data_IF_056246674964
#
_entry.id   IF_056246674964
#
_cell.length_a   1.000
_cell.length_b   1.000
_cell.length_c   1.000
_cell.angle_alpha   90.00
_cell.angle_beta   90.00
_cell.angle_gamma   90.00
#
_symmetry.space_group_name_H-M   'P 1'
#
loop_
_entity.id
_entity.type
_entity.pdbx_description
1 polymer ?
#
# COMPACT_ATOMS: atom_id res chain seq x y z
N UNK A 1 9.34 -8.80 30.71
CA UNK A 1 8.56 -8.49 29.75
C UNK A 1 9.14 -10.00 28.66
N UNK A 2 7.88 -10.45 28.33
CA UNK A 2 8.33 -11.74 27.33
C UNK A 2 8.23 -10.51 26.00
N UNK A 3 9.43 -10.79 24.98
CA UNK A 3 9.50 -10.96 24.23
C UNK A 3 8.59 -11.45 23.19
N UNK A 4 7.72 -11.13 22.49
CA UNK A 4 7.06 -12.08 21.36
C UNK A 4 7.93 -12.31 20.54
N UNK A 5 7.26 -13.36 20.60
CA UNK A 5 8.57 -14.39 19.46
C UNK A 5 8.21 -13.99 18.01
N UNK A 6 8.94 -14.04 16.85
CA UNK A 6 8.75 -14.06 15.54
C UNK A 6 7.59 -15.05 15.28
N UNK A 7 8.26 -16.10 15.37
CA UNK A 7 6.28 -17.03 15.31
C UNK A 7 5.48 -16.98 15.77
N UNK A 8 5.16 -16.41 16.87
CA UNK A 8 3.58 -16.15 17.63
C UNK A 8 3.31 -14.17 16.67
N UNK A 9 4.01 -13.67 16.41
CA UNK A 9 3.69 -12.45 15.57
C UNK A 9 3.19 -12.94 14.54
N UNK A 10 3.82 -14.14 13.58
CA UNK A 10 3.55 -14.26 12.24
C UNK A 10 2.12 -15.24 12.35
N UNK A 11 2.19 -15.87 13.40
CA UNK A 11 0.73 -16.53 13.92
C UNK A 11 -0.27 -15.73 13.66
N UNK A 12 0.00 -14.79 14.69
CA UNK A 12 -1.00 -13.72 14.29
C UNK A 12 -1.45 -12.83 13.58
N UNK A 13 -0.77 -12.54 12.54
CA UNK A 13 -1.08 -11.77 11.16
C UNK A 13 -1.76 -12.58 9.97
N UNK A 14 -2.99 -13.22 10.30
CA UNK A 14 -4.02 -13.73 9.37
C UNK A 14 -4.16 -13.50 7.94
N UNK A 15 -3.85 -12.12 8.17
CA UNK A 15 -4.14 -11.72 6.77
C UNK A 15 -2.48 -10.95 6.05
N UNK A 16 -2.13 -11.43 5.00
CA UNK A 16 -0.96 -10.86 4.70
C UNK A 16 -0.96 -11.00 2.93
N UNK A 17 -0.33 -11.03 2.37
CA UNK A 17 -0.10 -11.26 0.14
C UNK A 17 0.43 -13.09 0.69
N UNK A 18 0.18 -13.67 -0.20
CA UNK A 18 0.58 -14.88 -0.03
C UNK A 18 0.32 -15.27 -1.45
N UNK A 19 1.28 -15.68 -2.28
CA UNK A 19 1.55 -16.03 -3.80
C UNK A 19 2.71 -17.34 -3.94
N UNK A 20 2.27 -18.31 -4.27
CA UNK A 20 3.22 -18.92 -4.80
C UNK A 20 4.51 -19.14 -5.96
N UNK A 21 4.06 -17.55 -6.99
CA UNK A 21 4.67 -17.45 -8.19
C UNK A 21 4.46 -16.30 -7.98
N UNK A 22 5.83 -15.28 -8.61
CA UNK A 22 5.99 -13.95 -8.56
C UNK A 22 4.93 -13.93 -9.32
N UNK A 23 4.38 -12.42 -9.25
CA UNK A 23 3.50 -11.65 -11.10
C UNK A 23 4.12 -11.41 -11.67
N UNK A 24 4.17 -11.59 -12.90
CA UNK A 24 4.90 -10.86 -13.96
C UNK A 24 5.89 -9.29 -13.77
N UNK A 25 6.35 -9.37 -14.42
CA UNK A 25 7.15 -7.77 -14.49
C UNK A 25 5.73 -6.52 -15.07
N UNK A 26 5.50 -5.86 -14.22
CA UNK A 26 4.73 -4.87 -14.90
C UNK A 26 4.49 -4.16 -16.07
N UNK A 27 4.16 -3.90 -17.37
CA UNK A 27 3.73 -3.06 -18.06
C UNK A 27 3.04 -2.06 -18.15
N UNK A 28 3.42 -1.01 -19.00
CA UNK A 28 2.96 0.01 -18.85
C UNK A 28 2.40 0.73 -20.39
N UNK A 29 1.14 0.94 -20.49
CA UNK A 29 0.48 1.51 -21.68
C UNK A 29 0.75 2.77 -21.62
N UNK A 30 1.38 3.29 -23.22
CA UNK A 30 1.65 3.95 -23.81
C UNK A 30 0.58 5.14 -23.75
N UNK A 31 0.61 6.59 -24.01
CA UNK A 31 0.10 7.58 -23.25
C UNK A 31 -0.42 7.85 -21.83
N UNK A 32 -0.34 6.97 -21.69
CA UNK A 32 -1.20 6.85 -19.65
C UNK A 32 0.00 7.83 -19.12
N UNK A 33 -0.77 8.87 -18.69
CA UNK A 33 0.66 9.50 -17.51
C UNK A 33 1.06 9.05 -16.02
N UNK A 34 2.26 9.22 -16.41
CA UNK A 34 3.02 8.89 -14.65
C UNK A 34 3.53 9.96 -14.14
N UNK A 35 3.69 9.65 -12.69
CA UNK A 35 4.60 10.40 -12.02
C UNK A 35 5.81 10.98 -12.16
N UNK A 36 6.30 12.40 -12.26
CA UNK A 36 7.96 12.60 -12.60
C UNK A 36 8.71 11.86 -11.41
N UNK A 37 10.02 11.66 -11.71
CA UNK A 37 10.85 11.32 -10.93
C UNK A 37 10.85 11.68 -9.52
N UNK A 38 11.04 11.54 -8.17
CA UNK A 38 10.81 12.32 -6.66
C UNK A 38 12.63 12.49 -6.38
N UNK A 39 13.15 12.07 -7.00
CA UNK A 39 14.84 11.66 -6.57
C UNK A 39 14.66 10.83 -5.13
N UNK A 40 16.33 10.88 -5.61
CA UNK A 40 16.82 9.78 -4.66
C UNK A 40 17.68 10.41 -3.55
N UNK A 41 17.55 10.57 -2.07
CA UNK A 41 18.58 11.14 -1.39
C UNK A 41 18.80 10.40 0.12
N UNK A 42 18.28 8.91 0.03
CA UNK A 42 18.51 7.87 1.00
C UNK A 42 19.90 7.84 0.60
N UNK A 43 20.36 8.02 2.40
CA UNK A 43 21.92 7.27 2.91
C UNK A 43 21.55 5.42 2.24
N UNK A 44 22.69 4.73 2.57
CA UNK A 44 22.94 3.28 2.58
C UNK A 44 21.94 2.89 3.55
N UNK A 45 22.29 3.52 4.95
CA UNK A 45 21.08 2.75 5.67
C UNK A 45 19.90 2.91 5.85
N UNK A 46 19.18 4.61 5.14
CA UNK A 46 18.17 4.75 4.83
C UNK A 46 17.22 3.61 3.54
N UNK A 47 18.51 3.36 2.51
CA UNK A 47 18.02 2.75 1.71
C UNK A 47 17.61 1.53 1.79
N UNK A 48 18.66 0.81 2.86
CA UNK A 48 17.75 -0.62 3.62
C UNK A 48 16.85 -1.03 4.04
N UNK A 49 16.77 -0.03 4.98
CA UNK A 49 15.37 0.21 5.78
C UNK A 49 14.17 0.55 5.13
N UNK A 50 14.44 1.59 3.78
CA UNK A 50 13.44 1.35 2.66
C UNK A 50 12.75 -0.11 2.03
N UNK A 51 13.77 -0.20 1.33
CA UNK A 51 13.98 -2.17 0.84
C UNK A 51 13.23 -3.07 1.65
N UNK A 52 14.09 -2.91 3.09
CA UNK A 52 12.98 -3.76 4.61
C UNK A 52 11.30 -3.53 4.51
N UNK A 53 11.49 -2.27 4.82
CA UNK A 53 9.61 -1.65 4.91
C UNK A 53 8.82 -2.27 3.60
N UNK A 54 9.47 -2.01 2.01
CA UNK A 54 8.84 -2.76 0.98
C UNK A 54 8.76 -3.97 1.36
N UNK A 55 9.88 -4.70 1.42
CA UNK A 55 9.95 -6.37 1.89
C UNK A 55 9.23 -6.77 2.71
N UNK A 56 8.58 -5.86 3.52
CA UNK A 56 7.77 -6.75 4.98
C UNK A 56 6.38 -7.08 4.56
N UNK A 57 5.88 -6.80 3.37
CA UNK A 57 4.48 -7.31 2.57
C UNK A 57 4.84 -8.53 2.04
N UNK A 58 5.76 -9.31 1.77
CA UNK A 58 6.15 -9.81 0.82
C UNK A 58 6.58 -11.50 1.30
N UNK A 59 6.15 -12.61 0.77
CA UNK A 59 6.80 -13.47 1.35
C UNK A 59 8.67 -13.62 1.17
N UNK A 60 9.45 -14.00 2.23
CA UNK A 60 10.68 -14.04 2.14
C UNK A 60 11.74 -14.83 1.13
N UNK A 61 10.73 -16.14 0.42
CA UNK A 61 11.40 -16.44 -0.61
C UNK A 61 11.77 -15.79 -1.47
N UNK A 62 10.93 -14.72 -1.95
CA UNK A 62 11.47 -14.09 -2.86
C UNK A 62 12.14 -12.51 -2.70
N UNK A 63 12.23 -12.66 -1.71
CA UNK A 63 13.45 -11.30 -1.15
C UNK A 63 14.23 -11.25 -2.11
N UNK A 64 15.33 -11.94 -2.61
CA UNK A 64 16.41 -12.00 -2.86
C UNK A 64 15.99 -11.25 -4.82
N UNK A 65 14.94 -11.75 -5.61
CA UNK A 65 14.38 -11.56 -6.61
C UNK A 65 13.81 -10.36 -6.48
N UNK A 66 13.36 -9.72 -5.82
CA UNK A 66 12.72 -8.28 -5.66
C UNK A 66 13.56 -7.09 -5.35
N UNK A 67 14.77 -7.86 -4.25
CA UNK A 67 15.65 -6.46 -3.64
C UNK A 67 16.27 -5.81 -4.76
N UNK A 68 16.78 -5.66 -6.14
CA UNK A 68 17.34 -4.96 -7.28
C UNK A 68 16.04 -4.28 -7.75
N UNK A 69 14.86 -5.29 -8.08
CA UNK A 69 13.50 -4.48 -8.58
C UNK A 69 13.19 -3.29 -7.49
N UNK A 70 13.11 -3.33 -6.41
CA UNK A 70 12.31 -2.48 -5.74
C UNK A 70 13.59 -0.98 -5.45
N UNK A 71 14.96 -1.74 -5.36
CA UNK A 71 16.14 -0.94 -5.60
C UNK A 71 16.10 0.40 -6.63
N UNK A 72 16.01 -0.66 -8.14
CA UNK A 72 15.54 0.33 -9.04
C UNK A 72 14.72 1.08 -9.36
N UNK A 73 13.62 1.00 -8.94
CA UNK A 73 12.17 1.96 -8.68
C UNK A 73 12.47 2.91 -7.38
N UNK A 74 13.18 2.89 -6.62
CA UNK A 74 13.51 3.44 -5.76
C UNK A 74 14.63 4.73 -6.08
N UNK A 75 15.85 4.53 -6.91
CA UNK A 75 16.92 5.13 -7.69
C UNK A 75 16.03 6.35 -9.08
N UNK A 76 15.54 5.38 -9.36
CA UNK A 76 14.55 5.84 -10.92
C UNK A 76 13.41 6.99 -10.55
N UNK A 77 12.78 6.48 -9.68
CA UNK A 77 11.11 6.96 -9.06
C UNK A 77 11.37 7.51 -7.94
N UNK A 78 12.62 7.68 -7.22
CA UNK A 78 12.43 7.96 -6.02
C UNK A 78 11.70 7.13 -4.71
N UNK A 79 10.59 6.19 -5.18
CA UNK A 79 9.72 5.24 -4.39
C UNK A 79 9.71 4.51 -5.09
N UNK A 80 9.22 3.42 -4.04
CA UNK A 80 8.83 1.70 -4.50
C UNK A 80 7.80 1.76 -4.67
N UNK A 81 7.39 2.03 -5.29
CA UNK A 81 5.36 1.36 -5.84
C UNK A 81 5.41 0.18 -6.13
N UNK A 82 6.02 -0.93 -6.65
CA UNK A 82 5.95 -2.26 -6.38
C UNK A 82 4.95 -2.36 -7.64
N UNK A 83 5.71 -1.93 -8.79
CA UNK A 83 4.53 -2.21 -9.95
C UNK A 83 4.11 -3.45 -10.32
N UNK A 84 5.13 -4.78 -10.30
CA UNK A 84 4.81 -6.09 -10.86
C UNK A 84 3.32 -6.17 -9.54
N UNK A 85 3.11 -5.59 -8.38
CA UNK A 85 1.96 -6.23 -7.51
C UNK A 85 0.76 -5.37 -7.81
N UNK A 86 0.79 -4.36 -9.41
CA UNK A 86 -0.46 -4.09 -9.73
C UNK A 86 -1.41 -4.85 -10.09
N UNK A 87 -2.60 -4.97 -10.25
CA UNK A 87 -3.49 -5.32 -10.71
C UNK A 87 -3.51 -5.62 -12.69
N UNK A 88 -3.34 -6.44 -12.46
CA UNK A 88 -3.72 -6.28 -14.21
C UNK A 88 -4.60 -5.96 -14.74
N UNK A 89 -6.16 -6.31 -14.36
CA UNK A 89 -7.59 -6.22 -14.63
C UNK A 89 -7.61 -4.25 -14.68
N UNK A 90 -8.76 -3.56 -15.36
CA UNK A 90 -9.09 -2.36 -15.17
C UNK A 90 -9.73 -2.67 -13.75
N UNK A 91 -9.31 -1.42 -13.00
CA UNK A 91 -9.45 -0.69 -11.88
C UNK A 91 -10.56 0.53 -12.06
N UNK A 92 -11.86 -0.19 -11.32
CA UNK A 92 -12.90 1.38 -11.21
C UNK A 92 -13.78 0.87 -10.21
N UNK A 93 -14.87 1.81 -9.64
CA UNK A 93 -15.54 1.62 -8.86
C UNK A 93 -16.78 0.48 -9.65
N UNK A 94 -16.88 -0.68 -8.97
CA UNK A 94 -17.67 -1.22 -9.63
C UNK A 94 -19.24 -1.66 -9.03
N UNK A 95 -19.84 -2.09 -9.47
CA UNK A 95 -21.59 -2.20 -8.29
C UNK A 95 -21.07 -2.73 -7.43
N UNK A 96 -21.46 -2.50 -6.00
CA UNK A 96 -21.09 -2.73 -5.05
C UNK A 96 -21.15 -4.31 -4.47
N UNK A 97 -22.37 -5.15 -5.33
CA UNK A 97 -22.54 -6.21 -5.28
C UNK A 97 -21.66 -7.49 -6.00
N UNK A 98 -20.82 -6.82 -6.91
CA UNK A 98 -19.43 -7.32 -7.20
C UNK A 98 -17.99 -7.75 -6.66
N UNK A 99 -18.23 -6.62 -5.32
CA UNK A 99 -17.25 -6.98 -4.37
C UNK A 99 -17.21 -7.85 -3.07
N UNK A 100 -16.38 -8.81 -3.55
CA UNK A 100 -16.11 -9.75 -2.40
C UNK A 100 -15.57 -9.33 -0.70
N UNK A 101 -17.32 -9.10 0.74
CA UNK A 101 -16.62 -9.08 1.63
C UNK A 101 -18.21 -9.52 2.62
N UNK A 102 -17.89 -9.14 3.74
CA UNK A 102 -18.97 -10.04 5.27
C UNK A 102 -18.99 -8.98 5.41
N UNK A 103 -18.87 -7.26 5.18
CA UNK A 103 -19.41 -6.13 5.36
C UNK A 103 -19.55 -5.24 4.73
N UNK A 104 -20.99 -4.89 3.95
CA UNK A 104 -21.18 -3.41 3.42
C UNK A 104 -20.30 -2.54 2.97
N UNK A 105 -20.03 -2.22 3.67
CA UNK A 105 -19.36 -0.76 4.32
C UNK A 105 -18.25 -0.77 3.90
N UNK A 106 -17.69 -2.12 3.98
CA UNK A 106 -15.85 -2.91 3.67
C UNK A 106 -15.99 -2.77 2.20
N UNK A 107 -16.91 -3.38 1.55
CA UNK A 107 -17.07 -3.46 0.09
C UNK A 107 -17.47 -2.00 -0.59
N UNK A 108 -18.26 -1.22 0.09
CA UNK A 108 -18.46 0.46 -0.31
C UNK A 108 -17.36 1.09 -0.67
N UNK A 109 -16.15 0.41 0.57
CA UNK A 109 -14.92 1.33 1.07
C UNK A 109 -14.23 1.20 -0.68
N UNK A 110 -13.94 -0.71 -0.87
CA UNK A 110 -13.60 -0.89 -1.96
C UNK A 110 -13.87 -0.18 -3.44
N UNK A 111 -14.86 -0.10 -3.53
CA UNK A 111 -15.73 0.79 -4.83
C UNK A 111 -14.81 2.14 -4.83
N UNK A 112 -14.68 2.95 -3.62
CA UNK A 112 -14.58 4.54 -3.72
C UNK A 112 -12.68 4.20 -3.63
N UNK A 113 -12.04 3.41 -3.53
CA UNK A 113 -10.55 3.45 -3.59
C UNK A 113 -10.58 2.86 -5.06
N UNK A 114 -10.77 1.94 -5.49
CA UNK A 114 -11.23 1.46 -6.75
C UNK A 114 -11.25 2.50 -7.71
N UNK A 115 -11.96 3.52 -7.40
CA UNK A 115 -12.91 4.59 -8.06
C UNK A 115 -11.51 5.65 -8.18
N UNK A 116 -10.61 6.16 -7.11
CA UNK A 116 -9.42 6.92 -6.78
C UNK A 116 -8.54 6.57 -7.89
N UNK A 117 -8.61 5.42 -7.77
CA UNK A 117 -7.05 4.46 -8.91
C UNK A 117 -7.73 4.07 -10.11
N UNK A 118 -9.09 4.47 -10.67
CA UNK A 118 -9.05 4.32 -11.72
C UNK A 118 -8.19 5.04 -13.25
N UNK A 119 -7.87 4.53 -14.01
CA UNK A 119 -7.52 5.13 -15.24
C UNK A 119 -7.97 6.20 -15.81
N UNK A 120 -9.11 6.20 -15.88
CA UNK A 120 -9.97 7.66 -15.74
C UNK A 120 -9.52 8.34 -15.31
N UNK A 121 -9.74 8.56 -13.99
CA UNK A 121 -9.98 9.74 -12.41
C UNK A 121 -8.36 10.01 -12.32
N UNK A 122 -7.65 8.93 -12.23
CA UNK A 122 -6.04 8.98 -11.27
C UNK A 122 -4.94 9.96 -12.25
N UNK A 123 -4.63 10.77 -11.35
CA UNK A 123 -3.67 12.15 -12.37
C UNK A 123 -1.92 11.08 -12.81
N UNK A 124 -1.94 9.79 -11.70
CA UNK A 124 -0.68 9.00 -11.98
C UNK A 124 -1.45 7.57 -11.86
N UNK A 125 -1.79 7.28 -12.59
CA UNK A 125 -3.00 6.02 -11.77
C UNK A 125 -1.93 4.85 -11.51
N UNK A 126 -0.69 4.48 -12.32
CA UNK A 126 0.68 3.25 -12.09
C UNK A 126 1.30 3.82 -10.54
N UNK A 127 1.30 5.25 -10.31
CA UNK A 127 2.08 5.59 -8.85
C UNK A 127 1.09 5.46 -7.73
N UNK A 128 -0.43 5.29 -7.93
CA UNK A 128 -1.33 5.21 -6.90
C UNK A 128 -1.93 7.01 -6.48
N UNK A 129 -1.72 7.75 -7.54
CA UNK A 129 -1.98 9.57 -7.39
C UNK A 129 -3.26 9.59 -7.79
N UNK A 130 -3.74 10.04 -7.01
CA UNK A 130 -5.04 10.60 -7.80
C UNK A 130 -5.12 11.96 -7.85
N UNK A 131 -4.51 13.02 -7.74
CA UNK A 131 -4.41 14.27 -7.63
C UNK A 131 -3.58 15.10 -6.69
N UNK A 132 -3.48 16.55 -7.43
CA UNK A 132 -2.53 17.55 -6.83
C UNK A 132 -1.03 16.68 -6.22
N UNK A 133 -0.38 16.57 -7.87
CA UNK A 133 0.46 15.81 -8.15
C UNK A 133 1.45 14.69 -6.77
N UNK A 134 1.24 14.64 -5.85
CA UNK A 134 1.67 13.96 -4.48
C UNK A 134 0.75 13.05 -3.68
N UNK A 135 -0.53 13.62 -3.97
CA UNK A 135 -2.02 12.74 -3.20
C UNK A 135 -2.02 11.68 -3.68
N UNK A 136 -1.83 10.31 -2.98
CA UNK A 136 -2.04 8.97 -3.19
C UNK A 136 -2.80 8.27 -2.57
N UNK A 137 -3.54 7.42 -2.67
CA UNK A 137 -4.29 6.73 -2.48
C UNK A 137 -3.54 5.71 -1.09
N UNK A 138 -2.70 5.21 -1.06
CA UNK A 138 -1.55 4.51 -0.61
C UNK A 138 -0.04 4.47 -1.13
N UNK A 139 1.05 4.22 -0.79
CA UNK A 139 2.52 4.34 -1.23
C UNK A 139 2.68 3.21 -2.05
N UNK A 140 2.45 2.46 -2.43
CA UNK A 140 2.47 1.00 -3.28
C UNK A 140 1.48 0.34 -3.27
N UNK A 141 1.66 -0.69 -4.39
CA UNK A 141 0.79 -1.36 -4.91
C UNK A 141 0.63 -2.92 -3.86
N UNK A 142 1.73 -3.44 -2.88
CA UNK A 142 1.23 -4.26 -2.09
C UNK A 142 0.28 -3.27 -0.99
N UNK A 143 0.26 -2.06 -0.52
CA UNK A 143 -0.45 -2.00 0.22
C UNK A 143 -2.09 -1.79 -0.28
N UNK A 144 -2.13 -1.79 -1.66
CA UNK A 144 -3.67 -1.86 -2.32
C UNK A 144 -4.07 -3.61 -2.17
N UNK A 145 -3.52 -3.87 -2.91
CA UNK A 145 -3.80 -5.19 -2.32
C UNK A 145 -4.16 -5.90 -0.70
N UNK A 146 -3.11 -5.85 0.08
CA UNK A 146 -3.39 -5.97 1.01
C UNK A 146 -4.72 -5.11 2.09
N UNK A 147 -4.60 -3.53 1.88
CA UNK A 147 -6.06 -3.19 2.17
C UNK A 147 -6.83 -3.87 1.57
N UNK A 148 -7.37 -4.16 0.37
CA UNK A 148 -8.47 -5.23 -0.55
C UNK A 148 -8.71 -6.70 0.63
N UNK A 149 -7.19 -7.63 0.67
CA UNK A 149 -7.45 -8.65 1.46
C UNK A 149 -8.26 -7.95 3.05
N UNK A 150 -7.84 -7.07 3.80
CA UNK A 150 -8.68 -6.43 5.16
C UNK A 150 -10.00 -6.52 4.87
N UNK A 151 -10.08 -5.61 3.82
CA UNK A 151 -12.05 -5.08 3.82
C UNK A 151 -12.70 -6.20 2.98
N UNK A 152 -12.23 -7.47 2.54
CA UNK A 152 -13.15 -8.79 2.14
C UNK A 152 -13.10 -9.56 3.69
N UNK A 153 -12.77 -9.59 4.14
CA UNK A 153 -12.71 -10.72 5.29
C UNK A 153 -13.05 -9.73 6.96
N UNK A 154 -13.16 -8.26 6.74
CA UNK A 154 -13.57 -7.66 8.01
C UNK A 154 -15.04 -7.88 8.24
N UNK A 155 -15.19 -8.11 9.56
CA UNK A 155 -16.83 -8.01 10.04
C UNK A 155 -16.94 -6.57 10.46
N UNK A 156 -18.60 -6.57 10.49
CA UNK A 156 -19.11 -5.18 11.39
C UNK A 156 -18.45 -4.61 12.73
N UNK A 157 -17.83 -5.64 13.62
CA UNK A 157 -17.54 -6.06 14.60
C UNK A 157 -15.61 -5.35 15.14
N UNK A 158 -15.60 -4.59 13.24
CA UNK A 158 -14.07 -4.54 13.16
C UNK A 158 -13.56 -3.06 12.62
N UNK A 159 -12.54 -2.73 12.86
CA UNK A 159 -12.17 -1.85 12.50
C UNK A 159 -10.86 -1.60 11.78
N UNK A 160 -10.69 -1.46 10.36
CA UNK A 160 -9.19 -1.25 9.70
C UNK A 160 -8.60 0.08 10.00
N UNK A 161 -7.31 -0.24 10.97
CA UNK A 161 -6.55 1.12 10.83
C UNK A 161 -5.47 0.98 10.14
N UNK A 162 -5.20 1.95 9.41
CA UNK A 162 -4.50 2.50 8.20
C UNK A 162 -3.67 3.76 8.69
N UNK A 163 -2.47 3.75 8.15
CA UNK A 163 -1.57 4.58 8.80
C UNK A 163 -0.49 5.06 7.42
N UNK A 164 -1.48 5.65 6.68
CA UNK A 164 -0.11 6.39 5.49
C UNK A 164 -0.25 5.58 4.52
N UNK A 165 -1.05 4.89 4.23
CA UNK A 165 -1.65 3.66 3.54
C UNK A 165 -1.17 2.49 3.45
N UNK A 166 0.35 1.98 4.72
CA UNK A 166 -0.28 0.94 5.59
C UNK A 166 -1.39 0.16 6.58
N UNK A 167 -1.81 -1.10 6.07
CA UNK A 167 -2.82 -1.08 7.13
C UNK A 167 -2.17 -2.05 8.02
N UNK A 168 -2.05 -1.84 8.87
CA UNK A 168 -2.09 -1.87 10.45
C UNK A 168 -2.47 -3.37 10.60
N UNK A 169 -3.83 -2.90 10.86
CA UNK A 169 -4.60 -4.26 11.16
C UNK A 169 -5.78 -3.99 11.68
N UNK A 170 -7.15 -5.12 11.48
CA UNK A 170 -8.47 -4.84 12.02
C UNK A 170 -8.16 -5.21 13.42
N UNK A 171 -9.00 -4.31 14.11
CA UNK A 171 -9.17 -4.07 15.87
C UNK A 171 -10.25 -4.79 15.77
N UNK A 172 -10.82 -5.18 16.99
CA UNK A 172 -12.28 -5.26 17.31
C UNK A 172 -12.49 -3.74 17.76
N UNK A 173 -14.26 -3.83 17.15
CA UNK A 173 -14.70 -2.56 17.36
C UNK A 173 -16.36 -2.78 17.93
N UNK A 174 -16.87 -1.83 17.74
CA UNK A 174 -18.87 -2.36 17.94
C UNK A 174 -19.62 -1.78 16.11
N UNK A 175 -20.43 -2.51 16.37
CA UNK A 175 -20.99 -2.28 14.66
C UNK A 175 -21.42 -0.13 14.38
N UNK A 176 -21.33 0.49 15.71
CA UNK A 176 -21.83 1.83 15.03
C UNK A 176 -20.53 2.49 14.71
N UNK A 177 -19.05 1.90 15.19
CA UNK A 177 -17.47 2.42 15.27
C UNK A 177 -17.23 2.97 13.73
N UNK A 178 -16.25 3.60 13.34
CA UNK A 178 -15.96 3.68 12.03
C UNK A 178 -15.24 2.22 11.34
N UNK A 179 -15.76 1.91 9.74
CA UNK A 179 -15.16 1.01 9.80
C UNK A 179 -13.80 0.98 9.23
N UNK A 180 -13.21 1.88 9.01
CA UNK A 180 -11.71 2.34 8.78
C UNK A 180 -11.38 3.67 9.50
N UNK A 181 -10.55 4.25 9.88
CA UNK A 181 -9.66 4.68 10.58
C UNK A 181 -8.21 5.40 9.86
N UNK A 182 -8.09 6.22 9.04
CA UNK A 182 -7.16 6.42 8.13
C UNK A 182 -6.17 7.79 8.66
N UNK A 183 -4.98 7.70 8.95
CA UNK A 183 -4.23 8.75 8.82
C UNK A 183 -3.29 8.97 7.31
N UNK A 184 -2.80 9.90 6.89
CA UNK A 184 -1.84 9.70 6.21
C UNK A 184 -1.30 11.70 6.83
N UNK A 185 0.27 10.86 6.32
CA UNK A 185 1.26 12.82 6.61
C UNK A 185 1.43 12.70 7.27
N UNK A 186 1.60 11.86 8.95
CA UNK A 186 1.18 12.90 9.97
C UNK A 186 2.75 12.32 10.87
N UNK A 187 3.16 14.05 10.88
CA UNK A 187 4.55 13.72 11.21
C UNK A 187 4.64 14.86 12.75
N UNK A 188 5.79 14.62 13.54
CA UNK A 188 5.79 15.36 14.71
C UNK A 188 6.23 16.63 14.38
N UNK A 189 6.32 17.76 14.70
CA UNK A 189 6.04 19.07 14.32
C UNK A 189 7.62 19.57 14.26
N UNK A 190 8.60 19.15 14.95
CA UNK A 190 9.87 19.28 14.54
C UNK A 190 9.99 18.73 13.26
N UNK A 191 9.92 17.58 12.71
CA UNK A 191 9.87 17.10 11.42
C UNK A 191 8.96 17.53 10.39
N UNK A 192 7.93 17.86 10.94
CA UNK A 192 6.82 18.53 10.00
C UNK A 192 7.17 19.74 8.43
N UNK A 193 8.61 19.20 8.01
CA UNK A 193 9.02 20.09 6.43
C UNK A 193 9.34 18.92 5.48
N UNK A 194 9.70 19.94 4.60
CA UNK A 194 9.65 19.25 3.04
C UNK A 194 10.49 18.16 3.11
N UNK A 195 11.84 18.68 3.53
CA UNK A 195 12.95 17.55 3.70
C UNK A 195 12.31 16.00 4.30
N UNK A 196 12.04 16.49 5.62
CA UNK A 196 11.73 15.48 6.48
C UNK A 196 10.98 14.43 5.81
N UNK A 197 10.08 15.02 5.04
CA UNK A 197 8.57 14.64 4.66
C UNK A 197 9.11 13.82 3.15
N UNK A 198 10.00 14.09 2.51
CA UNK A 198 10.82 13.38 1.81
C UNK A 198 11.45 12.01 2.20
N UNK A 199 12.07 12.41 2.79
CA UNK A 199 12.46 11.33 3.50
C UNK A 199 11.92 9.72 3.70
N UNK A 200 10.90 10.44 4.78
CA UNK A 200 9.81 9.44 5.04
C UNK A 200 8.72 8.86 3.89
N UNK A 201 8.71 9.20 3.08
CA UNK A 201 8.39 8.71 1.81
C UNK A 201 9.02 7.96 1.07
N UNK A 202 10.39 8.11 0.29
CA UNK A 202 11.08 7.85 -0.18
C UNK A 202 11.52 5.74 0.92
N UNK A 203 10.83 5.97 2.28
CA UNK A 203 11.50 4.75 3.15
C UNK A 203 9.94 4.51 3.06
N UNK A 204 8.73 4.66 2.83
CA UNK A 204 7.49 3.83 2.92
C UNK A 204 7.37 3.41 4.21
#
# INVERSE_FOLDING_TARGET
MSFIDEKEIAAAMSVKLDFDVLPEKATFQEGIRRAPDRGFRLTQAQTEIALKNALRYIPKKFHQELIPEFLEELRTRGRIYGYRFRPKDRIYGKPIDEYKGKCTAAKAMQVMIDNNLSFEIALYPYELVTYGETGSVCANWMQYNLIKKYLEVMTEDQTLVVESGHPLGLFKSKPEAPRVVITNGLLIGEYDNMRDWEIAEEMG
#
